data_IF_222147203164
#
_entry.id   IF_222147203164
#
_cell.length_a   1.000
_cell.length_b   1.000
_cell.length_c   1.000
_cell.angle_alpha   90.00
_cell.angle_beta   90.00
_cell.angle_gamma   90.00
#
_symmetry.space_group_name_H-M   'P 1'
#
loop_
_entity.id
_entity.type
_entity.pdbx_description
1 polymer ?
#
# COMPACT_ATOMS: atom_id res chain seq x y z
N UNK A 1 24.84 40.65 27.45
CA UNK A 1 24.43 38.93 26.25
C UNK A 1 25.00 38.13 27.26
N UNK A 2 24.32 37.08 27.69
CA UNK A 2 23.85 35.76 27.19
C UNK A 2 22.69 35.25 27.31
N UNK A 3 21.26 35.50 26.52
CA UNK A 3 20.02 34.84 27.20
C UNK A 3 20.36 33.61 27.24
N UNK A 4 19.75 32.17 28.03
CA UNK A 4 20.00 31.10 27.93
C UNK A 4 18.65 30.90 27.21
N UNK A 5 18.39 30.19 25.57
CA UNK A 5 17.59 29.59 25.39
C UNK A 5 17.21 28.41 25.58
N UNK A 6 16.05 27.76 27.06
CA UNK A 6 15.65 26.90 26.85
C UNK A 6 15.31 26.05 25.48
N UNK A 7 16.08 25.30 24.80
CA UNK A 7 15.24 24.63 23.55
C UNK A 7 13.66 23.70 24.37
N UNK A 8 12.93 24.47 24.08
CA UNK A 8 11.58 24.25 24.16
C UNK A 8 11.21 23.26 22.68
N UNK A 9 11.02 22.10 22.47
CA UNK A 9 10.85 21.18 21.05
C UNK A 9 9.26 22.00 20.72
N UNK A 10 9.12 22.47 19.76
CA UNK A 10 7.70 23.36 19.19
C UNK A 10 7.11 21.98 19.55
N UNK A 11 6.00 22.10 20.06
CA UNK A 11 4.26 21.15 19.71
C UNK A 11 3.96 21.30 17.94
N UNK A 12 4.49 21.05 17.06
CA UNK A 12 4.38 20.98 15.94
C UNK A 12 4.80 19.91 15.01
N UNK A 13 4.71 19.01 15.24
CA UNK A 13 4.22 17.80 14.03
C UNK A 13 2.65 17.30 14.34
N UNK A 14 1.84 18.02 14.00
CA UNK A 14 0.07 17.59 14.33
C UNK A 14 -0.05 16.58 12.93
N UNK A 15 0.98 15.15 13.19
CA UNK A 15 0.37 14.66 12.00
C UNK A 15 -0.99 14.00 12.15
N UNK A 16 -1.43 14.32 10.80
CA UNK A 16 -2.76 14.49 10.48
C UNK A 16 -3.04 12.73 10.48
N UNK A 17 -3.37 12.01 11.70
CA UNK A 17 -3.29 10.61 12.08
C UNK A 17 -4.83 10.13 10.90
N UNK A 18 -4.27 9.94 9.49
CA UNK A 18 -5.59 9.63 8.69
C UNK A 18 -5.89 8.48 9.08
N UNK A 19 -7.79 8.29 9.62
CA UNK A 19 -8.77 7.50 9.84
C UNK A 19 -9.10 6.56 8.23
N UNK A 20 -8.91 7.31 7.06
CA UNK A 20 -8.85 6.50 5.86
C UNK A 20 -8.21 7.25 5.09
N UNK A 21 -7.94 6.53 3.75
CA UNK A 21 -7.63 7.15 2.99
C UNK A 21 -7.38 6.63 1.53
N UNK A 22 -6.70 6.46 0.28
CA UNK A 22 -6.68 5.81 -1.04
C UNK A 22 -5.21 5.76 -1.19
N UNK A 23 -4.93 4.45 -1.61
CA UNK A 23 -3.11 4.30 -2.06
C UNK A 23 -3.78 3.57 -3.47
N UNK A 24 -3.01 4.29 -4.56
CA UNK A 24 -2.92 3.83 -5.71
C UNK A 24 -1.40 3.62 -6.62
N UNK A 25 -1.50 2.22 -7.18
CA UNK A 25 -0.12 2.82 -8.07
C UNK A 25 0.22 3.76 -8.84
N UNK A 26 1.94 4.43 -9.54
CA UNK A 26 2.26 5.56 -9.99
C UNK A 26 1.03 5.68 -11.18
N UNK A 27 0.75 6.72 -11.59
CA UNK A 27 0.27 6.99 -12.28
C UNK A 27 -1.14 6.39 -12.98
N UNK A 28 -2.28 5.82 -11.58
CA UNK A 28 -3.23 5.44 -11.52
C UNK A 28 -3.92 6.81 -12.35
N UNK A 29 -5.27 6.01 -12.96
CA UNK A 29 -5.34 5.19 -13.66
C UNK A 29 -5.08 4.36 -14.93
N UNK A 30 -4.09 5.34 -15.39
CA UNK A 30 -2.59 5.16 -16.66
C UNK A 30 -1.60 3.74 -16.00
N UNK A 31 -1.33 3.27 -17.24
CA UNK A 31 0.01 2.13 -16.80
C UNK A 31 1.13 2.63 -16.21
N UNK A 32 1.30 1.86 -15.08
CA UNK A 32 2.16 1.84 -14.54
C UNK A 32 4.04 2.24 -15.16
N UNK A 33 4.98 2.63 -14.58
CA UNK A 33 6.07 2.12 -15.35
C UNK A 33 6.78 0.72 -15.00
N UNK A 34 7.48 0.47 -16.13
CA UNK A 34 8.33 -0.69 -15.70
C UNK A 34 9.25 -0.06 -14.84
N UNK A 35 10.77 -1.16 -14.18
CA UNK A 35 11.71 -1.26 -13.36
C UNK A 35 11.37 -0.54 -11.73
N UNK A 36 9.82 -0.54 -11.33
CA UNK A 36 9.89 0.32 -10.44
C UNK A 36 9.79 -0.27 -9.17
N UNK A 37 9.85 0.44 -8.22
CA UNK A 37 9.97 0.23 -6.53
C UNK A 37 9.76 1.41 -5.91
N UNK A 38 8.32 1.07 -5.62
CA UNK A 38 7.58 1.77 -4.79
C UNK A 38 7.25 1.42 -3.01
N UNK A 39 6.80 2.51 -2.07
CA UNK A 39 6.82 2.13 -0.61
C UNK A 39 5.57 2.59 -0.17
N UNK A 40 4.64 2.70 0.48
CA UNK A 40 3.46 3.15 1.15
C UNK A 40 3.61 2.46 2.75
N UNK A 41 3.46 3.41 3.31
CA UNK A 41 4.03 3.29 4.71
C UNK A 41 2.34 3.60 5.43
N UNK A 42 1.09 2.83 5.84
CA UNK A 42 0.38 3.44 6.07
C UNK A 42 0.31 2.99 7.94
N UNK A 43 -0.38 4.50 8.71
CA UNK A 43 -0.05 4.49 9.50
C UNK A 43 -2.12 5.03 9.85
N UNK A 44 -2.24 4.52 11.32
CA UNK A 44 -3.31 4.99 11.96
C UNK A 44 -2.94 4.66 13.27
N UNK A 45 -4.01 5.59 14.13
CA UNK A 45 -3.46 5.64 15.71
C UNK A 45 -3.53 4.44 16.42
N UNK A 46 -2.67 4.52 17.48
CA UNK A 46 -2.99 3.42 18.57
C UNK A 46 -4.27 2.61 18.97
N UNK A 47 -4.89 1.86 19.32
CA UNK A 47 -6.18 1.30 19.76
C UNK A 47 -6.61 1.32 18.52
N UNK A 48 -6.26 1.16 16.89
CA UNK A 48 -7.08 0.88 15.74
C UNK A 48 -5.90 -0.13 15.00
N UNK A 49 -7.07 -0.84 14.15
CA UNK A 49 -6.12 -1.80 12.77
C UNK A 49 -6.58 -0.96 11.12
N UNK A 50 -5.79 -1.39 10.34
CA UNK A 50 -6.43 -1.28 9.26
C UNK A 50 -6.71 -2.12 8.48
N UNK A 51 -8.29 -1.75 8.20
CA UNK A 51 -8.98 -2.84 6.94
C UNK A 51 -8.41 -1.82 5.69
N UNK A 52 -8.16 -2.67 5.15
CA UNK A 52 -7.27 -2.72 3.52
C UNK A 52 -8.37 -2.89 2.39
N UNK A 53 -8.76 -2.37 1.20
CA UNK A 53 -9.73 -2.93 0.71
C UNK A 53 -9.45 -2.81 -0.76
N UNK A 54 -9.08 -3.09 -1.67
CA UNK A 54 -8.94 -3.41 -3.13
C UNK A 54 -9.90 -2.61 -4.10
N UNK A 55 -10.06 -2.02 -4.54
CA UNK A 55 -11.06 -1.37 -5.73
C UNK A 55 -10.94 -1.78 -7.11
N UNK A 56 -9.40 -1.88 -7.46
CA UNK A 56 -9.17 -2.52 -8.76
C UNK A 56 -7.61 -2.89 -8.60
N UNK A 57 -7.21 -3.82 -9.26
CA UNK A 57 -6.20 -4.63 -9.60
C UNK A 57 -5.95 -5.08 -10.93
N UNK A 58 -4.72 -4.52 -11.42
CA UNK A 58 -4.62 -5.21 -12.99
C UNK A 58 -3.09 -5.10 -12.93
N UNK A 59 -2.21 -6.17 -12.25
CA UNK A 59 -0.66 -6.41 -12.38
C UNK A 59 -0.56 -7.48 -13.24
N UNK A 60 1.02 -7.31 -13.74
CA UNK A 60 1.34 -8.57 -14.63
C UNK A 60 1.25 -10.20 -13.99
N UNK A 61 0.39 -10.96 -14.55
CA UNK A 61 0.38 -12.70 -14.01
C UNK A 61 1.71 -13.02 -14.44
N UNK A 62 2.19 -13.67 -13.36
CA UNK A 62 3.04 -14.93 -13.45
C UNK A 62 2.78 -15.68 -11.74
N UNK A 63 3.49 -16.85 -12.33
CA UNK A 63 3.91 -17.41 -11.30
C UNK A 63 4.20 -17.01 -9.89
N UNK A 64 3.39 -17.12 -8.62
CA UNK A 64 4.05 -16.57 -7.67
C UNK A 64 4.26 -15.22 -7.53
N UNK A 65 3.63 -14.76 -8.51
CA UNK A 65 4.05 -13.34 -8.83
C UNK A 65 5.35 -12.65 -8.80
N UNK A 66 5.88 -13.18 -9.57
CA UNK A 66 7.71 -13.18 -9.96
C UNK A 66 8.04 -12.35 -10.80
N UNK A 67 7.34 -11.75 -11.28
CA UNK A 67 7.32 -10.41 -12.33
C UNK A 67 6.94 -9.61 -11.25
N UNK A 68 5.86 -8.46 -11.68
CA UNK A 68 5.35 -7.97 -10.87
C UNK A 68 4.44 -8.43 -9.96
N UNK A 69 4.81 -7.56 -8.78
CA UNK A 69 3.87 -7.80 -6.96
C UNK A 69 3.84 -6.47 -6.71
N UNK A 70 2.76 -6.61 -5.73
CA UNK A 70 1.90 -5.83 -4.77
C UNK A 70 2.32 -6.70 -3.90
N UNK A 71 3.26 -6.06 -2.44
CA UNK A 71 3.00 -7.05 -1.21
C UNK A 71 2.54 -6.19 -0.27
N UNK A 72 1.47 -6.68 0.86
CA UNK A 72 1.13 -5.98 2.20
C UNK A 72 2.08 -6.57 3.60
N UNK A 73 2.46 -5.82 3.86
CA UNK A 73 3.19 -6.17 5.21
C UNK A 73 2.91 -5.66 6.08
N UNK A 74 2.52 -6.44 7.50
CA UNK A 74 2.99 -5.78 8.91
C UNK A 74 4.46 -6.43 9.87
N UNK A 75 5.45 -5.45 9.69
CA UNK A 75 6.48 -5.90 10.46
C UNK A 75 7.17 -6.76 9.81
N UNK A 76 7.25 -6.88 8.32
CA UNK A 76 8.30 -7.47 7.25
C UNK A 76 7.51 -8.64 7.35
N UNK A 77 6.29 -9.00 8.09
CA UNK A 77 5.65 -10.66 7.68
C UNK A 77 4.53 -10.51 6.42
N UNK A 78 4.58 -10.74 5.25
CA UNK A 78 3.93 -10.43 4.05
C UNK A 78 2.58 -11.58 4.64
N UNK A 79 1.51 -10.40 4.44
CA UNK A 79 0.08 -10.66 4.83
C UNK A 79 -0.56 -11.41 3.31
N UNK A 80 0.06 -10.43 2.40
CA UNK A 80 -0.62 -11.72 1.18
C UNK A 80 0.32 -10.94 0.03
N UNK A 81 0.37 -11.14 -1.21
CA UNK A 81 1.37 -11.03 -2.52
C UNK A 81 0.50 -11.32 -4.06
N UNK A 82 0.17 -9.96 -4.41
CA UNK A 82 -0.92 -10.11 -5.48
C UNK A 82 -0.56 -10.11 -6.92
N UNK A 83 -1.01 -10.29 -7.64
CA UNK A 83 -0.70 -10.19 -9.27
C UNK A 83 -1.80 -10.59 -9.70
N UNK A 84 -1.84 -10.47 -11.00
CA UNK A 84 -3.02 -10.71 -11.88
C UNK A 84 -4.48 -9.12 -11.82
N UNK A 85 -5.48 -9.90 -13.14
CA UNK A 85 -6.19 -8.70 -13.34
C UNK A 85 -7.95 -9.28 -12.86
N UNK A 86 -8.00 -10.55 -13.40
CA UNK A 86 -9.65 -11.37 -13.15
C UNK A 86 -9.50 -11.80 -11.96
N UNK A 87 -10.65 -11.66 -11.48
CA UNK A 87 -10.55 -12.45 -10.18
C UNK A 87 -10.65 -13.77 -9.75
N UNK A 88 -10.57 -14.54 -10.88
CA UNK A 88 -10.63 -16.08 -10.76
C UNK A 88 -8.84 -16.31 -10.66
N UNK A 89 -7.93 -15.29 -10.50
CA UNK A 89 -6.49 -15.40 -10.67
C UNK A 89 -6.09 -15.83 -9.46
N UNK A 90 -4.83 -16.75 -9.05
CA UNK A 90 -4.89 -17.29 -8.02
C UNK A 90 -4.09 -16.33 -6.93
N UNK A 91 -3.39 -15.05 -7.25
CA UNK A 91 -2.96 -14.49 -6.42
C UNK A 91 -3.67 -12.77 -6.79
N UNK A 92 -5.00 -12.74 -7.01
CA UNK A 92 -6.02 -11.54 -6.96
C UNK A 92 -6.26 -11.64 -5.68
N UNK A 93 -6.52 -10.10 -4.83
CA UNK A 93 -7.05 -10.35 -3.68
C UNK A 93 -8.36 -10.41 -3.46
N UNK A 94 -9.23 -10.62 -4.37
CA UNK A 94 -10.32 -11.29 -4.64
C UNK A 94 -11.67 -9.29 -3.83
N UNK A 95 -12.28 -9.76 -3.47
CA UNK A 95 -13.23 -8.45 -2.98
C UNK A 95 -13.06 -8.86 -0.99
N UNK A 96 -11.92 -9.51 -0.81
CA UNK A 96 -12.14 -9.37 0.84
C UNK A 96 -11.04 -8.46 0.85
N UNK A 97 -11.31 -7.65 2.25
CA UNK A 97 -10.24 -7.02 2.62
C UNK A 97 -9.34 -7.75 3.71
N UNK A 98 -8.00 -6.97 3.67
CA UNK A 98 -6.88 -7.47 4.47
C UNK A 98 -7.05 -6.41 5.90
N UNK A 99 -7.36 -7.01 6.64
CA UNK A 99 -6.90 -6.33 8.11
C UNK A 99 -6.08 -6.89 8.61
N UNK A 100 -5.29 -5.44 9.69
CA UNK A 100 -3.83 -5.61 9.68
C UNK A 100 -3.60 -6.11 10.96
N UNK A 101 -2.30 -6.64 11.60
CA UNK A 101 -2.37 -6.97 12.88
C UNK A 101 -2.37 -6.09 14.23
N UNK A 102 -2.05 -4.97 13.59
CA UNK A 102 -1.83 -3.97 14.52
C UNK A 102 -2.44 -2.17 13.53
N UNK A 103 -1.61 -1.09 14.11
CA UNK A 103 -2.00 -0.20 13.87
C UNK A 103 -1.28 0.43 12.06
N UNK A 104 -0.55 -0.50 11.78
CA UNK A 104 0.16 -0.53 10.65
C UNK A 104 0.40 -0.93 9.52
N UNK A 105 0.73 -0.79 8.25
CA UNK A 105 0.67 -1.70 7.12
C UNK A 105 1.81 -0.81 5.97
N UNK A 106 3.00 -1.69 5.50
CA UNK A 106 3.47 -1.26 4.34
C UNK A 106 3.29 -1.91 2.92
N UNK A 107 2.77 -1.54 2.02
CA UNK A 107 2.70 -1.29 0.73
C UNK A 107 3.84 -1.63 -0.17
N UNK A 108 4.42 -2.69 -0.94
CA UNK A 108 5.48 -2.38 -1.59
C UNK A 108 4.68 -2.96 -2.57
N UNK A 109 5.07 -2.08 -4.14
CA UNK A 109 5.06 -2.41 -5.18
C UNK A 109 5.97 -2.36 -5.90
N UNK A 110 6.29 -3.29 -6.84
CA UNK A 110 7.54 -4.37 -7.60
C UNK A 110 7.57 -4.36 -8.77
N UNK A 111 7.92 -3.71 -10.24
CA UNK A 111 7.47 -4.14 -11.27
C UNK A 111 8.86 -4.77 -12.23
N UNK A 112 9.14 -5.76 -12.94
CA UNK A 112 9.86 -5.90 -13.94
C UNK A 112 10.03 -5.03 -14.69
N UNK A 113 11.25 -5.32 -15.58
CA UNK A 113 11.87 -4.57 -17.00
C UNK A 113 10.56 -4.06 -18.08
N UNK A 114 9.47 -4.51 -17.67
CA UNK A 114 8.77 -4.69 -18.73
C UNK A 114 7.28 -4.32 -18.41
N UNK A 115 6.34 -3.20 -18.76
CA UNK A 115 4.88 -3.08 -18.75
C UNK A 115 4.38 -3.44 -20.40
N UNK A 116 3.92 -4.19 -20.98
CA UNK A 116 3.84 -4.32 -22.43
C UNK A 116 2.70 -2.68 -23.01
N UNK A 117 3.69 -2.24 -24.23
CA UNK A 117 2.74 -0.69 -24.62
C UNK A 117 0.88 -1.45 -25.52
N UNK A 118 1.38 -2.68 -26.03
CA UNK A 118 0.33 -3.68 -26.65
C UNK A 118 -0.58 -3.93 -25.69
N UNK A 119 -0.57 -4.25 -24.44
CA UNK A 119 -1.20 -4.66 -23.84
C UNK A 119 -1.22 -4.50 -22.28
N UNK A 120 -1.26 -3.01 -21.73
CA UNK A 120 -0.31 -2.26 -20.29
C UNK A 120 -1.18 -2.85 -19.47
N UNK A 121 -0.38 -2.98 -18.43
CA UNK A 121 -1.16 -3.16 -16.97
C UNK A 121 -1.52 -1.74 -16.51
N UNK A 122 -2.78 -2.00 -15.72
CA UNK A 122 -2.94 -0.49 -15.23
C UNK A 122 -2.64 -0.37 -13.67
N UNK A 123 -2.30 -1.08 -12.86
CA UNK A 123 -1.75 -1.39 -11.68
C UNK A 123 -2.67 -1.49 -10.52
N UNK A 124 -2.94 -0.77 -9.58
CA UNK A 124 -4.27 -1.11 -8.55
C UNK A 124 -4.30 0.34 -7.78
N UNK A 125 -5.54 0.29 -7.37
CA UNK A 125 -6.05 1.28 -6.85
C UNK A 125 -6.75 0.66 -5.07
N UNK A 126 -6.38 0.70 -4.10
CA UNK A 126 -7.01 0.35 -2.87
C UNK A 126 -7.36 1.80 -2.01
N UNK A 127 -8.64 1.25 -1.33
CA UNK A 127 -8.53 2.52 -0.05
C UNK A 127 -8.65 1.84 1.11
N UNK A 128 -8.26 2.08 2.07
CA UNK A 128 -7.58 1.79 3.98
C UNK A 128 -8.75 2.34 4.90
N UNK A 129 -8.91 2.18 5.79
CA UNK A 129 -9.60 2.92 7.13
C UNK A 129 -9.32 2.34 8.19
N UNK A 130 -9.47 2.75 9.55
CA UNK A 130 -9.08 2.52 11.07
C UNK A 130 -10.27 1.89 11.15
N UNK A 131 -9.97 1.06 12.03
CA UNK A 131 -11.13 0.28 12.47
C UNK A 131 -10.48 -0.15 14.20
N UNK A 132 -11.24 0.40 14.95
CA UNK A 132 -11.26 0.43 16.42
C UNK A 132 -10.87 -1.15 17.18
N UNK A 133 -9.77 -1.43 17.56
CA UNK A 133 -9.50 -2.82 18.45
C UNK A 133 -10.49 -2.61 19.59
N UNK A 134 -11.44 -3.58 19.78
CA UNK A 134 -12.58 -3.47 21.07
C UNK A 134 -11.47 -4.13 22.09
#
# INVERSE_FOLDING_TARGET
>A
EWIFFYFVPSLSTIYFVLMYGHVQSPLYPKPYPADLQKQWNLEVPHGYRINLTFTYLDIEHSANCTSDSLMVLYDRKVLGKFCGQRLTDAHHPGLKSILSPGNRLQLVFVTDSSNPDLQPHHGFSAFYQAIGMI
#
